data_IF_677853726720
#
_entry.id   IF_677853726720
#
_cell.length_a   1.000
_cell.length_b   1.000
_cell.length_c   1.000
_cell.angle_alpha   90.00
_cell.angle_beta   90.00
_cell.angle_gamma   90.00
#
_symmetry.space_group_name_H-M   'P 1'
#
loop_
_entity.id
_entity.type
_entity.pdbx_description
1 polymer ?
#
# COMPACT_ATOMS: atom_id res chain seq x y z
N UNK A 1 8.85 11.83 10.46
CA UNK A 1 9.45 10.66 9.24
C UNK A 1 8.66 10.99 8.51
N UNK A 2 7.62 12.38 7.93
CA UNK A 2 7.42 12.84 6.59
C UNK A 2 8.71 13.08 5.87
N UNK A 3 9.51 14.14 6.39
CA UNK A 3 10.29 14.93 5.63
C UNK A 3 11.70 14.19 5.84
N UNK A 4 11.85 12.86 6.68
CA UNK A 4 13.01 11.58 5.57
C UNK A 4 12.42 10.97 4.17
N UNK A 5 10.87 10.70 4.48
CA UNK A 5 10.98 10.09 3.39
C UNK A 5 10.80 11.28 2.23
N UNK A 6 10.34 12.05 1.97
CA UNK A 6 10.70 12.84 1.15
C UNK A 6 11.59 13.48 0.24
N UNK A 7 12.63 13.41 1.60
CA UNK A 7 14.77 13.57 1.25
C UNK A 7 14.79 12.10 0.52
N UNK A 8 14.58 11.12 1.05
CA UNK A 8 14.26 9.72 -0.05
C UNK A 8 13.85 9.62 -1.21
N UNK A 9 12.95 10.45 -1.38
CA UNK A 9 12.16 10.21 -2.73
C UNK A 9 12.89 11.56 -3.73
N UNK A 10 13.40 12.92 -3.01
CA UNK A 10 13.96 13.65 -3.84
C UNK A 10 15.15 12.98 -3.91
N UNK A 11 15.75 12.22 -3.21
CA UNK A 11 17.30 11.84 -3.99
C UNK A 11 16.76 10.49 -4.98
N UNK A 12 15.87 9.64 -4.70
CA UNK A 12 15.31 8.85 -6.04
C UNK A 12 15.21 9.33 -7.10
N UNK A 13 14.35 10.22 -6.83
CA UNK A 13 14.25 11.23 -8.34
C UNK A 13 15.48 11.78 -9.21
N UNK A 14 16.48 12.59 -8.33
CA UNK A 14 17.58 13.00 -8.89
C UNK A 14 18.64 11.70 -9.18
N UNK A 15 18.73 10.70 -8.48
CA UNK A 15 18.95 9.44 -9.46
C UNK A 15 18.11 8.84 -10.54
N UNK A 16 17.15 9.08 -10.73
CA UNK A 16 16.46 8.75 -11.73
C UNK A 16 16.21 7.04 -11.51
N UNK A 17 15.98 6.70 -10.55
CA UNK A 17 15.13 5.87 -9.73
C UNK A 17 13.70 5.43 -9.71
N UNK A 18 13.04 6.47 -9.78
CA UNK A 18 11.58 6.72 -10.20
C UNK A 18 11.38 6.05 -11.47
N UNK A 19 12.13 6.52 -12.48
CA UNK A 19 12.44 6.15 -13.29
C UNK A 19 12.26 4.31 -14.16
N UNK A 20 12.79 3.71 -13.35
CA UNK A 20 13.65 2.59 -13.60
C UNK A 20 12.08 1.18 -12.96
N UNK A 21 11.66 1.97 -11.86
CA UNK A 21 10.75 1.39 -10.97
C UNK A 21 9.65 1.42 -11.79
N UNK A 22 9.24 2.68 -12.41
CA UNK A 22 8.09 2.60 -13.11
C UNK A 22 7.83 1.91 -14.54
N UNK A 23 9.46 1.89 -15.22
CA UNK A 23 9.69 1.13 -16.06
C UNK A 23 9.22 -0.71 -15.91
N UNK A 24 9.58 -0.75 -14.68
CA UNK A 24 9.23 -2.31 -13.97
C UNK A 24 8.01 -2.81 -13.99
N UNK A 25 7.13 -1.52 -13.10
CA UNK A 25 5.79 -1.70 -13.09
C UNK A 25 5.34 -2.08 -14.19
N UNK A 26 5.28 -1.06 -15.50
CA UNK A 26 4.59 -0.94 -16.59
C UNK A 26 4.80 -2.16 -17.33
N UNK A 27 6.15 -3.11 -17.14
CA UNK A 27 6.48 -4.28 -18.61
C UNK A 27 5.31 -5.31 -17.52
N UNK A 28 5.31 -5.20 -16.37
CA UNK A 28 4.60 -6.08 -15.63
C UNK A 28 2.82 -6.32 -15.47
N UNK A 29 2.87 -4.92 -15.72
CA UNK A 29 1.29 -4.78 -15.04
C UNK A 29 0.45 -4.25 -16.67
N UNK A 30 -0.89 -4.68 -16.58
CA UNK A 30 -1.61 -4.46 -17.86
C UNK A 30 -2.96 -3.05 -16.88
N UNK A 31 -3.32 -2.09 -17.80
CA UNK A 31 -4.98 -1.47 -17.12
C UNK A 31 -5.66 -1.92 -15.75
N UNK A 32 -5.81 -3.61 -16.18
CA UNK A 32 -6.64 -3.72 -15.04
C UNK A 32 -5.90 -4.63 -13.72
N UNK A 33 -4.85 -4.69 -14.24
CA UNK A 33 -4.24 -5.65 -12.98
C UNK A 33 -2.90 -4.66 -12.12
N UNK A 34 -2.89 -3.30 -12.30
CA UNK A 34 -2.38 -2.77 -11.99
C UNK A 34 -2.88 -2.05 -10.29
N UNK A 35 -3.57 -1.64 -10.49
CA UNK A 35 -4.66 -1.13 -8.83
C UNK A 35 -4.83 -1.98 -8.05
N UNK A 36 -5.28 -3.71 -8.16
CA UNK A 36 -4.76 -4.50 -7.89
C UNK A 36 -3.33 -4.73 -6.81
N UNK A 37 -2.56 -4.22 -7.96
CA UNK A 37 -0.92 -4.87 -7.52
C UNK A 37 -0.37 -3.59 -6.77
N UNK A 38 -0.97 -2.32 -7.01
CA UNK A 38 -0.67 -1.28 -6.08
C UNK A 38 -1.04 -1.53 -4.80
N UNK A 39 -2.58 -1.74 -4.70
CA UNK A 39 -3.35 -1.83 -3.52
C UNK A 39 -2.88 -2.65 -2.65
N UNK A 40 -2.04 -4.29 -3.10
CA UNK A 40 -1.70 -5.10 -2.55
C UNK A 40 -0.35 -5.03 -2.16
N UNK A 41 0.56 -3.96 -2.69
CA UNK A 41 1.87 -3.56 -2.27
C UNK A 41 1.57 -2.71 -1.19
N UNK A 42 0.98 -1.33 -1.31
CA UNK A 42 1.08 -0.39 -0.34
C UNK A 42 0.53 -0.81 0.73
N UNK A 43 -0.32 -2.36 1.02
CA UNK A 43 -1.01 -3.15 2.02
C UNK A 43 -0.40 -3.55 2.76
N UNK A 44 0.82 -4.76 2.07
CA UNK A 44 2.15 -5.44 2.39
C UNK A 44 2.73 -4.48 3.24
N UNK A 45 3.28 -3.30 2.68
CA UNK A 45 4.58 -2.38 2.80
C UNK A 45 3.77 -1.52 4.66
N UNK A 46 2.36 -1.61 4.30
CA UNK A 46 1.54 -0.36 5.39
C UNK A 46 1.44 -1.62 6.57
N UNK A 47 1.25 -2.62 6.58
CA UNK A 47 1.48 -3.89 7.84
C UNK A 47 2.72 -3.60 8.43
N UNK A 48 3.91 -3.07 8.53
CA UNK A 48 4.68 -2.70 9.25
C UNK A 48 5.61 -1.18 9.28
N UNK A 49 4.43 -0.25 8.46
CA UNK A 49 4.77 0.99 8.34
C UNK A 49 3.52 1.94 8.52
N UNK A 50 4.13 3.17 8.25
CA UNK A 50 3.15 4.10 8.43
C UNK A 50 2.62 4.37 7.05
N UNK A 51 1.06 3.94 6.79
CA UNK A 51 0.41 4.24 5.76
C UNK A 51 1.04 6.09 5.32
N UNK A 52 0.40 6.56 6.10
CA UNK A 52 0.33 8.49 5.82
C UNK A 52 1.77 8.21 6.27
N UNK A 53 2.99 7.98 6.20
CA UNK A 53 4.02 8.89 6.64
C UNK A 53 5.41 7.79 5.59
N UNK A 54 4.81 6.47 4.93
CA UNK A 54 5.99 6.01 3.95
C UNK A 54 5.03 5.63 2.79
N UNK A 55 3.81 5.10 2.92
CA UNK A 55 3.57 4.58 1.36
C UNK A 55 3.11 5.26 0.39
N UNK A 56 2.15 6.94 1.68
CA UNK A 56 1.40 7.43 0.54
C UNK A 56 2.63 8.54 -0.57
N UNK A 57 4.11 8.91 0.78
CA UNK A 57 4.68 9.57 0.12
C UNK A 57 5.32 8.63 -0.79
N UNK A 58 5.81 7.57 -0.62
CA UNK A 58 6.57 6.22 -1.60
C UNK A 58 6.05 6.57 -2.96
N UNK A 59 4.27 6.19 -2.91
CA UNK A 59 3.22 5.73 -3.90
C UNK A 59 2.81 6.10 -4.65
N UNK A 60 1.97 7.48 -4.64
CA UNK A 60 1.54 9.13 -4.94
C UNK A 60 2.33 9.45 -6.28
N UNK A 61 3.98 9.64 -5.77
CA UNK A 61 4.44 10.50 -6.82
C UNK A 61 5.10 9.59 -7.83
N UNK A 62 4.34 8.16 -7.73
CA UNK A 62 5.02 7.27 -9.29
C UNK A 62 3.90 7.22 -9.90
N UNK A 63 2.48 7.78 -9.57
CA UNK A 63 1.18 7.40 -10.49
C UNK A 63 1.51 7.82 -11.67
N UNK A 64 1.77 9.27 -12.01
CA UNK A 64 2.23 9.98 -13.42
C UNK A 64 3.08 9.02 -14.20
N UNK A 65 4.19 8.21 -13.51
CA UNK A 65 5.18 7.40 -14.63
C UNK A 65 4.44 6.21 -14.77
N UNK A 66 3.49 5.44 -13.84
CA UNK A 66 2.84 4.47 -13.91
C UNK A 66 1.95 4.57 -15.07
N UNK A 67 1.04 5.23 -15.32
CA UNK A 67 0.09 5.95 -16.14
C UNK A 67 1.20 5.87 -17.35
N UNK A 68 2.11 7.06 -17.70
CA UNK A 68 2.38 6.92 -19.15
C UNK A 68 2.98 5.94 -19.47
N UNK A 69 3.67 4.50 -18.74
CA UNK A 69 4.06 3.72 -19.42
C UNK A 69 3.26 2.44 -19.75
N UNK A 70 1.87 2.66 -18.85
CA UNK A 70 0.57 1.74 -19.52
C UNK A 70 -0.17 1.79 -20.46
N UNK A 71 0.18 3.06 -21.01
CA UNK A 71 -0.38 3.76 -22.73
C UNK A 71 -1.92 4.57 -21.73
N UNK A 72 -2.38 4.60 -20.47
CA UNK A 72 -3.47 4.85 -20.32
C UNK A 72 -3.78 4.10 -18.60
N UNK A 73 -4.77 4.91 -18.56
CA UNK A 73 -5.33 4.53 -16.48
C UNK A 73 -5.54 5.90 -16.15
N UNK A 74 -6.83 5.56 -14.98
CA UNK A 74 -7.34 6.47 -14.26
C UNK A 74 -6.47 7.18 -12.83
N UNK A 75 -6.08 8.05 -13.12
CA UNK A 75 -5.07 8.74 -11.61
C UNK A 75 -5.82 8.48 -10.40
N UNK A 76 -7.34 8.68 -10.73
CA UNK A 76 -7.72 8.66 -8.89
C UNK A 76 -7.86 7.28 -8.73
N UNK A 77 -8.47 6.14 -9.90
CA UNK A 77 -8.27 4.86 -9.49
C UNK A 77 -7.06 4.37 -8.80
N UNK A 78 -5.83 4.57 -9.40
CA UNK A 78 -4.51 4.45 -9.02
C UNK A 78 -4.76 4.60 -7.88
N UNK A 79 -4.58 6.24 -7.10
CA UNK A 79 -4.33 6.72 -6.01
C UNK A 79 -5.31 6.35 -4.75
N UNK A 80 -6.57 5.90 -5.38
CA UNK A 80 -7.64 5.42 -4.15
C UNK A 80 -7.25 3.90 -3.97
N UNK A 81 -6.46 3.07 -4.98
CA UNK A 81 -6.57 1.67 -4.93
C UNK A 81 -4.87 1.72 -3.61
N UNK A 82 -3.66 2.60 -3.48
CA UNK A 82 -3.40 2.70 -2.93
C UNK A 82 -3.81 3.20 -1.38
N UNK A 83 -4.63 4.06 -1.57
CA UNK A 83 -5.24 4.49 -0.17
C UNK A 83 -6.14 3.34 0.53
N UNK A 84 -7.05 2.66 -0.39
CA UNK A 84 -7.36 1.62 -0.08
C UNK A 84 -6.87 0.45 0.50
N UNK A 85 -5.24 0.05 -0.28
CA UNK A 85 -4.98 -1.06 0.39
C UNK A 85 -3.84 -0.76 1.50
N UNK A 86 -3.33 0.57 1.98
CA UNK A 86 -3.19 1.34 2.80
C UNK A 86 -3.82 0.90 4.27
N UNK A 87 -4.82 1.53 4.19
CA UNK A 87 -5.53 1.76 5.23
C UNK A 87 -5.88 0.38 5.46
N UNK A 88 -6.23 -0.43 4.76
CA UNK A 88 -7.05 -2.16 5.21
C UNK A 88 -6.38 -2.62 6.21
N UNK A 89 -4.87 -2.61 6.36
CA UNK A 89 -3.72 -3.19 6.43
C UNK A 89 -3.90 -2.62 8.30
N UNK A 90 -4.17 -1.40 8.46
CA UNK A 90 -3.96 -0.62 9.33
C UNK A 90 -3.66 -1.20 11.10
N UNK A 91 -4.29 -2.03 11.26
CA UNK A 91 -4.66 -2.93 12.45
C UNK A 91 -3.57 -4.11 12.20
N UNK A 92 -2.92 -3.82 11.65
CA UNK A 92 -1.58 -4.95 12.29
C UNK A 92 -0.66 -4.55 13.48
N UNK A 93 -0.23 -5.99 13.87
CA UNK A 93 0.44 -5.70 15.41
C UNK A 93 1.27 -5.05 15.52
N UNK A 94 2.26 -4.52 14.00
CA UNK A 94 3.50 -3.73 14.20
C UNK A 94 2.84 -1.81 13.67
N UNK A 95 1.74 -2.15 13.84
CA UNK A 95 0.79 -0.43 13.36
C UNK A 95 0.94 -0.19 14.98
N UNK A 96 0.67 1.48 15.07
CA UNK A 96 0.11 1.88 16.40
C UNK A 96 -1.21 1.52 17.29
N UNK A 97 -2.10 1.22 16.12
CA UNK A 97 -2.91 0.84 16.13
C UNK A 97 -3.53 -0.35 17.25
N UNK A 98 -2.79 -1.34 16.12
CA UNK A 98 -2.52 -2.72 16.62
C UNK A 98 -1.53 -2.87 17.94
N UNK A 99 -0.28 -1.96 18.07
CA UNK A 99 0.50 -2.29 19.24
C UNK A 99 -0.21 -1.43 20.79
N UNK A 100 -1.40 -1.05 20.31
CA UNK A 100 -2.11 -0.05 21.25
C UNK A 100 -2.91 -1.14 22.18
N UNK A 101 -3.22 -2.32 20.87
CA UNK A 101 -4.53 -3.04 21.29
C UNK A 101 -3.56 -3.95 21.90
N UNK A 102 -2.56 -4.50 21.63
CA UNK A 102 -1.29 -5.40 22.46
C UNK A 102 -1.25 -4.89 23.34
N UNK A 103 -0.51 -3.40 23.89
CA UNK A 103 -0.29 -3.00 25.12
C UNK A 103 -1.05 -3.16 26.24
N UNK A 104 -2.36 -2.59 25.63
CA UNK A 104 -3.88 -2.56 26.76
C UNK A 104 -4.00 -3.48 26.66
N UNK A 105 -4.13 -4.40 25.93
CA UNK A 105 -4.28 -6.35 26.05
C UNK A 105 -4.88 -6.74 28.05
N UNK A 106 -6.07 -6.81 28.13
CA UNK A 106 -5.88 -7.74 29.66
C UNK A 106 -5.05 -8.88 30.51
N UNK A 107 -4.81 -8.76 31.31
CA UNK A 107 -3.84 -10.19 31.46
C UNK A 107 -4.63 -11.49 31.97
N UNK A 108 -5.63 -11.63 31.11
CA UNK A 108 -5.95 -13.06 30.93
C UNK A 108 -6.09 -13.24 29.28
N UNK A 109 -5.71 -12.55 28.58
CA UNK A 109 -5.46 -12.72 27.47
C UNK A 109 -3.68 -13.05 26.78
N UNK A 110 -3.65 -14.14 26.39
CA UNK A 110 -2.25 -14.63 25.44
C UNK A 110 -2.18 -13.28 24.37
N UNK A 111 -1.39 -12.64 24.96
CA UNK A 111 -0.56 -11.38 23.98
C UNK A 111 0.38 -12.07 23.03
N UNK A 112 0.69 -13.21 23.09
CA UNK A 112 1.61 -14.14 21.61
C UNK A 112 0.59 -14.36 20.15
N UNK A 113 -0.62 -14.83 21.31
CA UNK A 113 -1.76 -15.44 20.15
C UNK A 113 -2.70 -14.41 19.79
N UNK A 114 -2.67 -13.28 20.23
CA UNK A 114 -3.49 -11.79 20.11
C UNK A 114 -2.63 -11.07 18.83
N UNK A 115 -1.08 -11.24 19.00
CA UNK A 115 -0.21 -10.65 17.67
C UNK A 115 0.02 -11.58 16.97
N UNK A 116 -0.19 -12.76 16.87
CA UNK A 116 -0.10 -13.73 15.10
C UNK A 116 -2.00 -13.67 15.14
N UNK A 117 -2.93 -13.25 15.27
CA UNK A 117 -4.15 -13.36 14.78
C UNK A 117 -4.21 -11.67 14.41
N UNK A 118 -3.92 -10.66 15.20
CA UNK A 118 -3.73 -9.16 14.48
C UNK A 118 -2.66 -9.56 12.84
N UNK A 119 -1.43 -9.82 13.29
CA UNK A 119 -0.23 -10.26 11.80
C UNK A 119 -1.47 -10.94 10.74
N UNK A 120 -1.40 -12.15 11.44
CA UNK A 120 -2.42 -12.66 10.09
C UNK A 120 -3.82 -12.01 9.43
N UNK A 121 -4.77 -11.64 10.07
CA UNK A 121 -5.60 -10.68 9.88
C UNK A 121 -5.13 -9.25 9.41
N UNK A 122 -4.17 -8.41 9.14
CA UNK A 122 -3.55 -7.47 8.37
C UNK A 122 -3.01 -8.15 7.37
N UNK A 123 -2.18 -8.74 7.50
CA UNK A 123 -1.70 -9.83 6.16
C UNK A 123 -3.37 -10.00 5.03
N UNK A 124 -3.77 -10.60 5.85
CA UNK A 124 -5.33 -10.76 5.27
C UNK A 124 -5.66 -10.22 4.30
N UNK A 125 -5.69 -8.91 4.90
CA UNK A 125 -6.83 -7.54 4.56
C UNK A 125 -5.49 -7.25 3.41
N UNK A 126 -4.88 -7.21 3.52
CA UNK A 126 -3.97 -6.72 2.21
C UNK A 126 -4.10 -7.71 0.92
N UNK A 127 -4.45 -8.57 0.88
CA UNK A 127 -4.92 -9.31 -0.19
C UNK A 127 -5.99 -9.09 -0.40
N UNK A 128 -7.42 -9.27 0.57
CA UNK A 128 -8.41 -8.71 0.46
C UNK A 128 -8.70 -7.40 -0.23
N UNK A 129 -7.90 -6.35 0.08
CA UNK A 129 -7.73 -5.01 -0.78
C UNK A 129 -7.16 -4.62 -1.99
N UNK A 130 -6.66 -5.90 -2.30
CA UNK A 130 -5.79 -5.95 -3.92
C UNK A 130 -6.87 -6.87 -4.57
N UNK A 131 -7.61 -7.69 -4.22
CA UNK A 131 -8.71 -7.98 -4.76
C UNK A 131 -9.92 -7.19 -5.15
N UNK A 132 -10.26 -6.34 -4.10
CA UNK A 132 -11.73 -5.85 -4.38
C UNK A 132 -10.85 -4.22 -5.18
N UNK A 133 -9.75 -3.81 -4.78
CA UNK A 133 -9.47 -2.75 -6.00
C UNK A 133 -9.25 -3.36 -7.48
N UNK A 134 -8.52 -4.34 -7.90
CA UNK A 134 -8.69 -5.06 -8.74
C UNK A 134 -10.23 -5.47 -9.22
N UNK A 135 -10.89 -5.93 -8.90
CA UNK A 135 -12.80 -5.99 -9.32
C UNK A 135 -13.30 -4.64 -9.58
N UNK A 136 -13.44 -3.80 -8.50
CA UNK A 136 -13.65 -2.53 -8.54
C UNK A 136 -13.06 -1.26 -10.08
N UNK A 137 -11.76 -1.22 -9.87
CA UNK A 137 -10.90 -0.25 -10.47
C UNK A 137 -10.12 -0.56 -11.90
N UNK A 138 -10.16 -2.16 -11.40
CA UNK A 138 -9.69 -3.35 -13.24
C UNK A 138 -10.67 -3.48 -13.78
N UNK A 139 -11.31 -4.36 -13.20
CA UNK A 139 -13.26 -5.37 -14.05
C UNK A 139 -13.93 -4.06 -14.13
N UNK A 140 -14.47 -3.60 -12.90
CA UNK A 140 -15.81 -2.61 -12.88
C UNK A 140 -15.55 -0.96 -13.72
N UNK A 141 -14.17 -1.12 -13.76
CA UNK A 141 -13.63 0.85 -14.39
C UNK A 141 -13.96 1.55 -13.63
N UNK A 142 -14.60 1.51 -12.51
CA UNK A 142 -15.38 2.86 -12.03
C UNK A 142 -13.50 3.97 -11.47
N UNK A 143 -14.06 5.34 -11.62
CA UNK A 143 -13.33 6.10 -11.84
C UNK A 143 -12.77 5.98 -10.19
#
# INVERSE_FOLDING_TARGET
>A
MVGGMSMIISVMEAAGGLGIITKSIGTISNPITVNGFLALFSGIISAYSSSSGVVLPMFLPMVPGVIAKMGGGDPASLITSICVGSHLVDTSPLSLFGALCLATAASTVDKGKLFRNLLIWGLSMSVVGGVVCLLLFGVLGLP
#
